data_IF_885143749278
#
_entry.id   IF_885143749278
#
_cell.length_a   1.000
_cell.length_b   1.000
_cell.length_c   1.000
_cell.angle_alpha   90.00
_cell.angle_beta   90.00
_cell.angle_gamma   90.00
#
_symmetry.space_group_name_H-M   'P 1'
#
loop_
_entity.id
_entity.type
_entity.pdbx_description
1 polymer ?
#
# COMPACT_ATOMS: atom_id res chain seq x y z
N UNK A 1 -2.38 2.85 7.42
CA UNK A 1 -1.51 3.59 6.51
C UNK A 1 -2.91 4.53 6.23
N UNK A 2 -2.24 5.51 5.82
CA UNK A 2 -2.69 6.69 5.45
C UNK A 2 -3.38 6.53 4.19
N UNK A 3 -5.14 6.68 3.75
CA UNK A 3 -4.98 7.36 2.11
C UNK A 3 -4.87 9.02 2.06
N UNK A 4 -4.16 9.23 0.79
CA UNK A 4 -4.01 10.24 0.37
C UNK A 4 -4.58 10.75 -0.69
N UNK A 5 -5.46 12.16 -0.78
CA UNK A 5 -6.18 12.41 -1.62
C UNK A 5 -6.14 14.17 -2.13
N UNK A 6 -4.75 14.09 -1.71
CA UNK A 6 -4.65 15.55 -2.23
C UNK A 6 -3.20 15.54 -3.55
N UNK A 7 -3.38 16.20 -4.47
CA UNK A 7 -2.40 16.44 -5.33
C UNK A 7 -0.97 17.32 -4.63
N UNK A 8 -0.45 16.71 -3.93
CA UNK A 8 0.41 17.03 -3.53
C UNK A 8 1.44 16.21 -3.02
N UNK A 9 2.53 16.05 -2.70
CA UNK A 9 3.74 15.10 -2.05
C UNK A 9 3.54 15.27 -0.48
N UNK A 10 3.19 13.55 0.01
CA UNK A 10 2.77 12.81 1.27
C UNK A 10 4.02 12.20 1.30
N UNK A 11 4.38 11.99 2.48
CA UNK A 11 5.09 10.60 3.52
C UNK A 11 4.45 9.87 3.66
N UNK A 12 4.72 8.49 3.70
CA UNK A 12 4.08 7.50 4.45
C UNK A 12 4.58 7.44 5.80
N UNK A 13 4.03 6.70 6.58
CA UNK A 13 5.28 6.23 7.99
C UNK A 13 6.34 5.77 7.50
N UNK A 14 7.41 5.35 8.71
CA UNK A 14 8.66 5.48 7.98
C UNK A 14 8.99 4.26 9.06
N UNK A 15 9.21 3.22 8.56
CA UNK A 15 9.66 1.64 9.21
C UNK A 15 11.14 1.33 9.27
N UNK A 16 12.09 2.39 9.23
CA UNK A 16 13.56 1.59 9.34
C UNK A 16 13.70 1.21 10.48
N UNK A 17 13.30 2.18 11.79
CA UNK A 17 13.87 2.09 13.20
C UNK A 17 13.03 1.00 13.68
N UNK A 18 12.17 0.06 12.83
CA UNK A 18 11.76 -1.21 12.89
C UNK A 18 12.12 -2.23 12.33
N UNK A 19 11.71 -3.60 12.58
CA UNK A 19 11.97 -4.82 12.16
C UNK A 19 11.30 -5.42 11.40
N UNK A 20 10.26 -4.44 10.90
CA UNK A 20 8.92 -4.35 9.79
C UNK A 20 9.50 -4.15 8.68
N UNK A 21 9.17 -4.15 7.89
CA UNK A 21 9.10 -3.97 5.94
C UNK A 21 7.76 -4.13 5.15
N UNK A 22 7.28 -3.24 4.44
CA UNK A 22 6.35 -3.62 3.48
C UNK A 22 5.98 -4.70 2.70
N UNK A 23 5.35 -5.71 2.82
CA UNK A 23 4.77 -6.74 2.63
C UNK A 23 4.52 -6.43 0.77
N UNK A 24 5.30 -7.19 -0.26
CA UNK A 24 5.13 -6.94 -1.33
C UNK A 24 4.36 -7.73 -1.67
N UNK A 25 4.05 -8.98 -1.54
CA UNK A 25 3.51 -9.83 -2.17
C UNK A 25 1.82 -9.74 -1.67
N UNK A 26 1.58 -9.19 -0.31
CA UNK A 26 -0.20 -8.82 0.51
C UNK A 26 -0.38 -7.53 -0.10
N UNK A 27 0.88 -6.64 -0.57
CA UNK A 27 0.29 -5.13 -0.81
C UNK A 27 0.18 -4.94 -2.20
N UNK A 28 -0.96 -4.08 -2.74
CA UNK A 28 -0.98 -3.15 -3.46
C UNK A 28 -0.65 -1.49 -3.66
N UNK A 29 -0.44 -1.14 -4.07
CA UNK A 29 -0.27 0.37 -4.55
C UNK A 29 -1.77 0.41 -5.55
N UNK A 30 -2.30 1.24 -4.82
CA UNK A 30 -3.32 1.59 -5.40
C UNK A 30 -3.96 3.30 -6.12
N UNK A 31 -4.65 3.94 -7.36
CA UNK A 31 -5.01 5.03 -7.53
C UNK A 31 -6.50 4.89 -7.70
N UNK A 32 -7.23 5.69 -7.41
CA UNK A 32 -8.43 5.59 -7.17
C UNK A 32 -9.07 7.49 -7.35
N UNK A 33 -9.08 7.41 -9.29
CA UNK A 33 -9.41 8.85 -9.50
C UNK A 33 -10.00 8.79 -11.23
N UNK A 34 -10.78 9.89 -11.40
CA UNK A 34 -11.26 9.60 -12.67
C UNK A 34 -10.24 9.90 -14.20
N UNK A 35 -9.36 11.23 -13.76
CA UNK A 35 -8.17 11.19 -15.00
C UNK A 35 -6.72 11.61 -14.14
N UNK A 36 -5.82 10.38 -13.83
CA UNK A 36 -4.65 11.04 -13.01
C UNK A 36 -3.99 9.88 -12.98
N UNK A 37 -3.03 9.85 -12.15
CA UNK A 37 -1.98 8.81 -12.07
C UNK A 37 -1.35 9.52 -10.05
N UNK A 38 -0.51 8.30 -9.59
CA UNK A 38 0.18 8.49 -8.27
C UNK A 38 1.44 7.69 -8.66
N UNK A 39 2.59 8.43 -8.30
CA UNK A 39 3.74 8.17 -7.82
C UNK A 39 4.04 7.72 -6.72
N UNK A 40 4.96 6.53 -6.54
CA UNK A 40 5.66 6.53 -5.04
C UNK A 40 6.88 6.77 -5.70
N UNK A 41 7.75 7.52 -4.69
CA UNK A 41 8.86 7.62 -4.07
C UNK A 41 9.59 7.50 -3.21
N UNK A 42 11.30 7.09 -3.22
CA UNK A 42 11.76 6.92 -2.21
C UNK A 42 11.93 8.19 -1.18
N UNK A 43 13.17 8.26 -0.38
CA UNK A 43 12.97 9.42 0.71
C UNK A 43 14.08 10.19 -0.44
N UNK A 44 14.81 9.64 -1.21
CA UNK A 44 15.29 11.08 -1.96
C UNK A 44 14.94 11.56 -3.00
N UNK A 45 13.19 11.05 -3.05
CA UNK A 45 12.65 11.78 -3.96
C UNK A 45 12.67 11.14 -5.83
N UNK A 46 13.24 9.88 -5.84
CA UNK A 46 13.76 9.45 -7.21
C UNK A 46 12.28 8.44 -7.15
N UNK A 47 11.88 8.05 -8.13
CA UNK A 47 10.81 7.16 -8.71
C UNK A 47 11.14 6.23 -8.66
N UNK A 48 10.02 4.95 -8.02
CA UNK A 48 10.17 3.39 -7.51
C UNK A 48 9.05 2.92 -8.29
N UNK A 49 7.53 3.30 -8.05
CA UNK A 49 6.48 3.03 -9.19
C UNK A 49 5.29 4.02 -9.32
N UNK A 50 4.30 3.53 -9.73
CA UNK A 50 3.65 4.12 -10.63
C UNK A 50 2.23 3.69 -11.03
N UNK A 51 1.28 4.40 -11.30
CA UNK A 51 0.32 3.91 -11.88
C UNK A 51 -0.72 5.50 -12.53
N UNK A 52 -1.26 5.21 -13.56
CA UNK A 52 -1.84 6.29 -13.86
C UNK A 52 -3.41 5.46 -15.00
N UNK A 53 -4.68 6.06 -14.38
CA UNK A 53 -5.98 5.60 -15.27
C UNK A 53 -5.92 6.07 -16.50
N UNK A 54 -6.79 5.29 -17.12
CA UNK A 54 -7.23 5.57 -18.17
C UNK A 54 -8.42 6.92 -18.28
N UNK A 55 -8.23 7.58 -19.05
CA UNK A 55 -9.46 8.71 -19.37
C UNK A 55 -10.43 8.43 -19.62
N UNK A 56 -11.76 8.48 -19.34
CA UNK A 56 -12.63 8.42 -19.84
C UNK A 56 -13.72 9.19 -20.39
N UNK A 57 -14.14 9.82 -20.98
CA UNK A 57 -15.88 10.89 -21.20
C UNK A 57 -16.90 10.43 -21.15
N UNK A 58 -16.56 9.00 -21.34
CA UNK A 58 -17.80 8.27 -20.59
C UNK A 58 -18.49 8.41 -19.37
N UNK A 59 -19.40 9.40 -19.06
CA UNK A 59 -20.42 9.71 -17.66
C UNK A 59 -20.88 8.41 -17.44
N UNK A 60 -21.27 7.34 -18.06
CA UNK A 60 -22.40 6.45 -17.85
C UNK A 60 -21.02 5.25 -17.24
N UNK A 61 -21.15 5.41 -15.64
CA UNK A 61 -20.70 4.66 -14.45
C UNK A 61 -20.95 3.06 -14.98
N UNK A 62 -20.12 2.79 -15.65
CA UNK A 62 -19.50 1.20 -15.98
C UNK A 62 -18.39 1.34 -14.76
N UNK A 63 -18.91 1.62 -13.82
CA UNK A 63 -18.07 1.20 -12.24
C UNK A 63 -18.64 -0.38 -11.98
N UNK A 64 -17.71 -1.45 -12.82
CA UNK A 64 -17.62 -2.79 -12.64
C UNK A 64 -16.59 -2.80 -11.60
N UNK A 65 -17.07 -2.06 -10.51
CA UNK A 65 -17.06 -2.79 -8.58
C UNK A 65 -18.15 -4.15 -8.98
N UNK A 66 -18.38 -4.39 -10.08
CA UNK A 66 -18.63 -5.95 -10.19
C UNK A 66 -17.54 -6.76 -10.08
N UNK A 67 -16.87 -6.70 -8.20
CA UNK A 67 -15.91 -7.66 -7.60
C UNK A 67 -15.09 -7.18 -7.19
N UNK A 68 -14.96 -5.87 -7.14
CA UNK A 68 -13.90 -4.93 -6.34
C UNK A 68 -12.43 -4.66 -7.41
N UNK A 69 -12.33 -5.42 -8.18
CA UNK A 69 -11.30 -5.21 -9.30
C UNK A 69 -11.05 -4.03 -9.90
N UNK A 70 -9.76 -3.43 -9.74
CA UNK A 70 -9.17 -2.60 -10.04
C UNK A 70 -8.93 -2.51 -11.61
N UNK A 71 -9.85 -2.12 -12.49
CA UNK A 71 -9.51 -2.35 -14.19
C UNK A 71 -9.21 -1.03 -14.91
N UNK A 72 -8.48 -0.24 -14.93
CA UNK A 72 -7.76 0.77 -14.72
C UNK A 72 -8.56 1.88 -15.95
N UNK A 73 -10.15 1.61 -15.47
CA UNK A 73 -10.76 2.98 -15.75
C UNK A 73 -11.08 3.67 -14.57
N UNK A 74 -10.69 4.91 -13.99
CA UNK A 74 -10.92 5.17 -12.92
C UNK A 74 -10.11 5.25 -11.65
N UNK A 75 -9.74 4.06 -11.99
CA UNK A 75 -8.45 3.34 -10.70
C UNK A 75 -7.06 2.72 -11.90
N UNK A 76 -6.15 2.38 -10.78
CA UNK A 76 -5.17 1.69 -11.67
C UNK A 76 -4.17 1.08 -9.86
N UNK A 77 -3.85 -0.11 -10.09
CA UNK A 77 -2.75 -0.70 -9.49
C UNK A 77 -1.98 -1.21 -9.63
N UNK A 78 -0.48 -1.22 -8.80
CA UNK A 78 0.81 -1.59 -9.25
C UNK A 78 1.27 -2.47 -8.38
N UNK A 79 2.16 -3.38 -8.17
CA UNK A 79 3.53 -3.72 -6.95
C UNK A 79 4.20 -2.97 -6.58
N UNK A 80 4.60 -2.89 -5.11
CA UNK A 80 5.67 -1.95 -4.73
C UNK A 80 7.17 -2.99 -4.89
N UNK A 81 8.06 -2.59 -4.82
CA UNK A 81 9.67 -2.67 -4.74
C UNK A 81 9.72 -3.64 -3.54
N UNK A 82 10.70 -4.34 -3.88
CA UNK A 82 11.12 -5.72 -2.31
C UNK A 82 12.09 -4.49 -1.15
N UNK A 83 11.68 -4.42 -0.29
CA UNK A 83 12.18 -4.22 1.07
C UNK A 83 12.22 -2.28 1.21
N UNK A 84 10.95 -2.15 0.93
CA UNK A 84 10.52 -0.70 1.23
C UNK A 84 10.28 -0.83 2.65
N UNK A 85 10.77 0.06 3.21
CA UNK A 85 10.18 0.29 4.50
C UNK A 85 9.82 2.18 4.64
N UNK A 86 9.93 2.64 3.86
CA UNK A 86 9.47 4.27 3.92
C UNK A 86 9.23 4.73 2.33
N UNK A 87 8.00 5.20 1.73
CA UNK A 87 8.28 5.57 0.52
C UNK A 87 7.51 7.59 0.73
N UNK A 88 7.35 8.24 -0.37
CA UNK A 88 6.32 9.11 -0.75
C UNK A 88 5.27 9.29 -1.57
N UNK A 89 4.27 9.24 -1.33
CA UNK A 89 3.02 9.74 -2.78
C UNK A 89 3.21 11.08 -3.26
N UNK A 90 3.16 10.87 -4.83
CA UNK A 90 2.73 12.00 -5.55
C UNK A 90 1.45 12.02 -6.53
N UNK A 91 0.43 12.80 -5.64
CA UNK A 91 -0.35 12.63 -6.82
C UNK A 91 -0.98 13.77 -7.86
N UNK A 92 -1.19 13.34 -9.56
CA UNK A 92 -1.18 14.27 -10.14
C UNK A 92 -2.63 13.56 -10.70
N UNK A 93 -3.36 14.95 -10.82
CA UNK A 93 -4.83 14.91 -11.91
C UNK A 93 -4.54 15.92 -12.96
N UNK A 94 -5.58 15.32 -13.78
CA UNK A 94 -5.90 16.60 -15.32
C UNK A 94 -7.36 17.52 -15.06
N UNK A 95 -6.86 18.40 -14.44
CA UNK A 95 -7.90 19.44 -14.31
C UNK A 95 -8.46 19.82 -15.43
N UNK A 96 -8.48 19.78 -16.71
CA UNK A 96 -8.55 19.88 -17.86
C UNK A 96 -9.72 19.05 -18.73
N UNK A 97 -9.73 17.95 -18.31
CA UNK A 97 -10.64 17.28 -18.53
C UNK A 97 -12.33 16.82 -16.81
N UNK A 98 -11.81 17.34 -16.14
CA UNK A 98 -12.88 17.66 -15.64
C UNK A 98 -13.71 19.03 -14.85
N UNK A 99 -14.11 19.82 -16.00
CA UNK A 99 -14.41 21.04 -15.69
C UNK A 99 -14.45 21.63 -14.20
N UNK A 100 -13.33 22.19 -14.37
CA UNK A 100 -13.10 23.96 -13.38
C UNK A 100 -12.48 22.91 -12.10
N UNK A 101 -12.94 22.31 -11.51
CA UNK A 101 -13.16 21.75 -10.23
C UNK A 101 -12.70 20.24 -10.37
N UNK A 102 -11.37 19.84 -10.59
CA UNK A 102 -10.66 18.78 -11.08
C UNK A 102 -10.41 18.11 -9.72
N UNK A 103 -11.61 17.37 -8.97
CA UNK A 103 -10.72 16.89 -8.01
C UNK A 103 -9.98 15.74 -8.28
N UNK A 104 -8.84 15.58 -7.29
CA UNK A 104 -7.83 15.30 -7.14
C UNK A 104 -8.06 13.53 -6.81
N UNK A 105 -7.63 12.67 -7.37
CA UNK A 105 -7.68 11.23 -6.71
C UNK A 105 -7.31 11.10 -5.78
N UNK A 106 -7.55 9.53 -5.07
CA UNK A 106 -6.97 9.37 -4.08
C UNK A 106 -5.74 8.15 -4.50
N UNK A 107 -4.92 7.87 -3.42
CA UNK A 107 -3.65 6.84 -3.58
C UNK A 107 -3.76 6.13 -1.87
N UNK A 108 -3.02 5.13 -2.03
CA UNK A 108 -2.79 4.09 -1.10
C UNK A 108 -2.21 2.81 -1.17
N UNK A 109 -1.43 2.43 0.04
CA UNK A 109 -0.62 1.21 0.17
C UNK A 109 -2.06 0.10 0.99
N UNK A 110 -2.59 -0.85 0.02
CA UNK A 110 -3.30 -1.75 0.58
C UNK A 110 -3.50 -3.34 0.94
N UNK A 111 -3.21 -3.79 1.46
CA UNK A 111 -3.65 -5.36 1.59
C UNK A 111 -4.50 -5.77 0.58
N UNK A 112 -4.14 -6.59 -0.63
CA UNK A 112 -5.18 -6.90 -2.07
C UNK A 112 -6.38 -7.83 -0.99
N UNK A 113 -6.13 -8.50 -0.25
CA UNK A 113 -7.49 -9.24 0.12
C UNK A 113 -8.54 -8.27 0.93
N UNK A 114 -8.16 -7.83 1.74
CA UNK A 114 -8.89 -6.14 2.09
C UNK A 114 -9.75 -5.69 1.32
N UNK A 115 -8.14 -5.30 -0.35
CA UNK A 115 -9.37 -4.70 -1.15
C UNK A 115 -10.22 -5.36 -1.96
N UNK A 116 -10.16 -6.58 -2.15
CA UNK A 116 -10.90 -7.42 -3.24
C UNK A 116 -12.16 -7.75 -2.55
N UNK A 117 -11.93 -7.86 -0.66
CA UNK A 117 -13.76 -7.93 0.00
C UNK A 117 -13.88 -6.72 0.17
N UNK A 118 -13.57 -5.46 0.12
CA UNK A 118 -14.14 -4.33 0.64
C UNK A 118 -13.98 -3.95 2.14
N UNK A 119 -13.18 -4.43 2.81
CA UNK A 119 -13.04 -4.51 4.34
C UNK A 119 -12.70 -3.30 5.04
N UNK A 120 -12.65 -2.01 4.12
CA UNK A 120 -12.44 -0.98 5.06
C UNK A 120 -12.72 0.25 4.48
N UNK A 121 -13.10 0.93 5.08
CA UNK A 121 -14.21 2.41 4.71
C UNK A 121 -13.26 3.44 5.52
N UNK A 122 -13.22 4.68 4.75
CA UNK A 122 -12.47 5.70 5.47
C UNK A 122 -10.82 5.93 5.39
N UNK A 123 -10.28 6.90 5.78
CA UNK A 123 -8.89 7.16 6.13
C UNK A 123 -7.92 6.10 6.45
N UNK A 124 -8.04 5.02 6.92
CA UNK A 124 -7.12 4.30 7.52
C UNK A 124 -7.28 3.40 6.62
N UNK A 125 -6.09 2.82 5.96
CA UNK A 125 -6.00 1.53 5.16
C UNK A 125 -5.12 0.56 5.48
N UNK A 126 -6.09 -0.91 5.56
CA UNK A 126 -5.34 -2.11 5.90
C UNK A 126 -4.00 -2.55 5.09
N UNK A 127 -2.93 -2.69 5.97
CA UNK A 127 -1.80 -2.87 5.08
C UNK A 127 -0.72 -3.99 5.89
N UNK A 128 -0.29 -4.95 5.01
CA UNK A 128 0.20 -5.82 5.77
C UNK A 128 1.80 -5.33 5.81
N UNK A 129 2.59 -6.00 6.94
CA UNK A 129 4.25 -5.91 7.06
C UNK A 129 4.22 -7.23 7.51
N UNK A 130 5.86 -7.15 6.67
CA UNK A 130 6.57 -8.38 7.07
C UNK A 130 7.25 -8.05 8.04
N UNK A 131 7.76 -9.18 8.79
CA UNK A 131 8.95 -8.87 9.69
C UNK A 131 9.95 -9.38 9.45
N UNK A 132 11.35 -8.88 9.79
CA UNK A 132 12.41 -9.68 9.33
C UNK A 132 13.09 -9.69 10.98
N UNK A 133 13.74 -10.72 10.88
CA UNK A 133 14.22 -11.21 12.20
C UNK A 133 15.40 -10.30 12.13
N UNK A 134 16.02 -9.88 12.92
CA UNK A 134 17.91 -9.18 12.92
C UNK A 134 18.83 -10.28 14.12
N UNK A 135 19.76 -10.30 13.73
CA UNK A 135 20.66 -11.16 14.38
C UNK A 135 20.69 -11.34 16.28
N UNK A 136 20.15 -10.43 16.41
CA UNK A 136 19.80 -9.70 18.00
C UNK A 136 18.57 -10.35 18.20
N UNK A 137 17.52 -10.85 17.26
CA UNK A 137 16.41 -11.68 18.07
C UNK A 137 16.35 -13.02 17.74
N UNK A 138 17.54 -13.41 16.60
CA UNK A 138 17.59 -15.05 16.99
C UNK A 138 18.05 -15.73 18.47
N UNK A 139 18.80 -14.83 19.38
CA UNK A 139 19.17 -15.53 20.63
C UNK A 139 17.96 -15.15 21.44
N UNK A 140 16.41 -14.18 21.04
CA UNK A 140 15.27 -14.18 22.18
C UNK A 140 14.23 -15.37 21.71
N UNK A 141 14.73 -16.09 20.06
CA UNK A 141 13.71 -16.95 20.44
C UNK A 141 14.18 -17.91 20.46
N UNK A 142 13.50 -18.59 22.16
CA UNK A 142 13.51 -19.42 22.35
C UNK A 142 12.84 -20.83 22.56
N UNK A 143 12.08 -20.76 21.08
CA UNK A 143 11.54 -22.21 20.11
C UNK A 143 11.97 -22.67 19.62
N UNK A 144 11.69 -24.10 19.69
CA UNK A 144 11.63 -25.35 18.59
C UNK A 144 13.20 -26.01 18.92
N UNK A 145 13.05 -26.80 20.11
CA UNK A 145 13.64 -27.87 20.35
C UNK A 145 13.18 -29.06 19.12
N UNK A 146 13.94 -29.27 17.96
CA UNK A 146 14.30 -29.88 17.16
C UNK A 146 14.99 -29.52 15.83
N UNK A 147 16.12 -29.49 15.54
CA UNK A 147 16.40 -28.78 14.26
C UNK A 147 16.11 -27.05 14.32
N UNK A 148 17.47 -26.33 14.19
CA UNK A 148 17.67 -24.89 14.59
C UNK A 148 16.63 -24.05 13.55
N UNK A 149 16.07 -22.95 14.01
CA UNK A 149 15.38 -22.05 13.28
C UNK A 149 15.51 -22.15 11.88
N UNK A 150 14.37 -22.49 11.19
CA UNK A 150 14.66 -22.15 9.80
C UNK A 150 14.19 -21.04 9.21
N UNK A 151 14.67 -20.30 8.86
CA UNK A 151 14.80 -18.63 8.63
C UNK A 151 13.27 -18.82 7.88
N UNK A 152 12.53 -18.23 8.55
CA UNK A 152 10.82 -18.42 7.73
C UNK A 152 10.04 -16.99 7.95
N UNK A 153 9.75 -16.27 7.20
CA UNK A 153 9.43 -14.97 6.25
C UNK A 153 7.80 -14.96 7.06
N UNK A 154 7.49 -14.75 8.45
CA UNK A 154 6.20 -14.34 9.33
C UNK A 154 5.59 -13.46 8.67
N UNK A 155 4.81 -13.53 7.51
CA UNK A 155 3.32 -12.68 7.45
C UNK A 155 2.43 -12.60 8.67
N UNK A 156 2.28 -11.70 9.35
CA UNK A 156 1.36 -11.67 10.22
C UNK A 156 -0.05 -10.28 9.91
N UNK A 157 -0.61 -11.58 9.21
CA UNK A 157 -2.38 -10.87 9.49
C UNK A 157 -2.93 -10.45 10.72
N UNK A 158 -3.40 -9.06 11.10
CA UNK A 158 -3.67 -8.83 12.51
C UNK A 158 -2.35 -8.88 13.87
N UNK A 159 -2.59 -7.51 14.33
CA UNK A 159 -1.48 -6.90 15.34
C UNK A 159 -2.21 -7.76 16.63
N UNK A 160 -2.12 -9.09 17.32
CA UNK A 160 -2.00 -8.92 18.92
C UNK A 160 -0.21 -8.94 19.01
N UNK A 161 -0.03 -8.34 19.48
CA UNK A 161 1.32 -8.67 20.37
C UNK A 161 1.17 -9.97 21.65
N UNK A 162 2.41 -10.58 21.13
CA UNK A 162 2.86 -11.60 22.33
C UNK A 162 2.93 -11.26 23.20
N UNK A 163 1.83 -11.25 24.14
CA UNK A 163 1.83 -11.25 25.82
C UNK A 163 3.19 -11.60 26.18
N UNK A 164 3.76 -11.02 27.09
CA UNK A 164 5.25 -11.20 27.61
C UNK A 164 4.24 -11.98 28.92
N UNK A 165 4.84 -13.19 28.85
CA UNK A 165 4.53 -13.84 30.03
C UNK A 165 6.17 -13.57 30.87
N UNK A 166 5.64 -12.87 32.08
CA UNK A 166 7.06 -13.00 33.17
C UNK A 166 7.99 -14.04 33.24
#
# INVERSE_FOLDING_TARGET
MPKVSNCSLTKSVDLGSSPFIFSKTHNRFVYEGYCGNAVMMDDEGSFVTGCSTTCSNDSTGVTLYRNNKCSGIKCCETTIPHYLKSYGLNLTGLERQLGGDGACGSAFLVDQSAYDEGRFSGNSIPTSLLWTLGDLDYDQISCCNQAGPRLEVVEKHDMQKPNTFI
#
